data_IF_319533984676
#
_entry.id   IF_319533984676
#
_cell.length_a   1.000
_cell.length_b   1.000
_cell.length_c   1.000
_cell.angle_alpha   90.00
_cell.angle_beta   90.00
_cell.angle_gamma   90.00
#
_symmetry.space_group_name_H-M   'P 1'
#
loop_
_entity.id
_entity.type
_entity.pdbx_description
1 polymer ?
#
# COMPACT_ATOMS: atom_id res chain seq x y z
N UNK A 1 -13.51 23.32 -11.22
CA UNK A 1 -14.97 23.08 -10.61
C UNK A 1 -15.21 21.65 -11.21
N UNK A 2 -15.50 21.24 -12.38
CA UNK A 2 -16.18 20.39 -12.86
C UNK A 2 -15.00 18.78 -13.15
N UNK A 3 -13.81 19.35 -13.09
CA UNK A 3 -12.35 18.33 -13.11
C UNK A 3 -11.99 17.81 -11.28
N UNK A 4 -12.48 19.01 -10.23
CA UNK A 4 -12.44 18.10 -9.21
C UNK A 4 -13.75 17.58 -8.77
N UNK A 5 -15.19 17.40 -9.32
CA UNK A 5 -16.15 16.46 -8.81
C UNK A 5 -15.16 15.42 -9.65
N UNK A 6 -14.71 15.16 -10.81
CA UNK A 6 -14.85 13.82 -11.71
C UNK A 6 -13.39 12.97 -10.78
N UNK A 7 -12.50 14.43 -10.22
CA UNK A 7 -11.55 12.95 -9.65
C UNK A 7 -12.05 12.61 -8.37
N UNK A 8 -13.18 13.27 -7.48
CA UNK A 8 -13.62 12.88 -6.18
C UNK A 8 -14.23 12.13 -6.53
N UNK A 9 -15.42 11.30 -7.54
CA UNK A 9 -15.87 10.07 -8.10
C UNK A 9 -14.99 9.47 -8.32
N UNK A 10 -13.76 9.95 -9.47
CA UNK A 10 -12.95 8.69 -9.48
C UNK A 10 -11.91 9.03 -9.97
N UNK A 11 -10.77 9.29 -8.96
CA UNK A 11 -9.40 9.53 -8.76
C UNK A 11 -8.67 9.51 -9.80
N UNK A 12 -8.92 7.98 -10.40
CA UNK A 12 -7.96 6.91 -11.08
C UNK A 12 -7.95 7.11 -12.93
N UNK A 13 -9.28 7.76 -13.03
CA UNK A 13 -10.01 8.39 -14.42
C UNK A 13 -8.80 9.00 -14.85
N UNK A 14 -8.42 9.26 -15.92
CA UNK A 14 -7.78 10.06 -17.25
C UNK A 14 -8.39 11.17 -17.65
N UNK A 15 -8.03 12.21 -17.26
CA UNK A 15 -8.65 13.17 -17.93
C UNK A 15 -7.84 14.16 -18.72
N UNK A 16 -8.71 14.55 -20.11
CA UNK A 16 -7.79 15.33 -21.09
C UNK A 16 -8.31 16.79 -21.01
N UNK A 17 -7.87 17.97 -20.59
CA UNK A 17 -8.39 19.18 -20.74
C UNK A 17 -8.22 19.72 -22.37
N UNK A 18 -9.42 20.27 -22.83
CA UNK A 18 -9.30 20.82 -24.31
C UNK A 18 -9.73 22.28 -24.23
N UNK A 19 -9.20 23.26 -24.24
CA UNK A 19 -9.39 24.63 -24.39
C UNK A 19 -9.35 25.51 -25.28
N UNK A 20 -9.47 27.25 -25.40
CA UNK A 20 -9.58 27.58 -26.27
C UNK A 20 -7.83 28.97 -25.70
N UNK A 21 -7.76 28.77 -24.46
CA UNK A 21 -6.83 30.05 -23.63
C UNK A 21 -4.94 29.33 -23.52
N UNK A 22 -4.52 29.77 -23.85
CA UNK A 22 -2.93 29.69 -23.65
C UNK A 22 -2.48 30.11 -22.40
N UNK A 23 -3.03 30.68 -21.78
CA UNK A 23 -3.06 31.30 -20.60
C UNK A 23 -1.93 30.97 -20.12
N UNK A 24 -0.93 30.79 -19.18
CA UNK A 24 -0.23 29.95 -18.35
C UNK A 24 -0.66 30.04 -16.89
N UNK A 25 -1.44 31.22 -16.77
CA UNK A 25 -2.21 30.35 -15.45
C UNK A 25 -3.01 29.84 -15.12
N UNK A 26 -4.16 29.48 -16.26
CA UNK A 26 -4.57 27.99 -16.86
C UNK A 26 -3.83 26.68 -16.89
N UNK A 27 -3.04 26.83 -17.49
CA UNK A 27 -1.78 25.79 -17.89
C UNK A 27 -1.34 25.41 -16.44
N UNK A 28 -0.87 26.02 -15.22
CA UNK A 28 -0.74 25.80 -14.22
C UNK A 28 -1.70 25.15 -12.95
N UNK A 29 -2.56 25.83 -13.12
CA UNK A 29 -3.56 25.47 -12.28
C UNK A 29 -4.51 23.84 -13.23
N UNK A 30 -4.02 23.00 -14.06
CA UNK A 30 -4.26 22.14 -14.98
C UNK A 30 -3.50 20.84 -14.65
N UNK A 31 -2.17 21.61 -14.57
CA UNK A 31 -1.09 20.95 -13.80
C UNK A 31 -1.40 20.86 -12.61
N UNK A 32 -1.50 21.39 -11.82
CA UNK A 32 -1.72 21.23 -10.31
C UNK A 32 -2.34 20.22 -10.07
N UNK A 33 -3.92 20.46 -11.17
CA UNK A 33 -5.25 19.43 -10.92
C UNK A 33 -4.92 18.23 -10.94
N UNK A 34 -3.89 17.31 -11.84
CA UNK A 34 -3.65 16.24 -11.98
C UNK A 34 -4.23 15.50 -13.40
N UNK A 35 -4.30 16.66 -14.05
CA UNK A 35 -4.59 16.43 -15.87
C UNK A 35 -3.92 15.42 -16.32
N UNK A 36 -4.70 14.25 -16.99
CA UNK A 36 -3.55 13.57 -17.77
C UNK A 36 -2.71 14.26 -19.17
N UNK A 37 -3.74 14.91 -19.66
CA UNK A 37 -3.56 15.85 -21.06
C UNK A 37 -3.63 17.30 -20.94
N UNK A 38 -3.31 17.94 -21.75
CA UNK A 38 -3.98 19.36 -22.12
C UNK A 38 -3.48 19.72 -23.59
N UNK A 39 -4.65 19.79 -24.05
CA UNK A 39 -4.86 20.12 -25.85
C UNK A 39 -5.03 21.77 -26.17
N UNK A 40 -5.10 22.43 -27.16
CA UNK A 40 -5.55 23.55 -27.00
C UNK A 40 -6.29 23.89 -28.64
N UNK A 41 -7.19 24.55 -28.72
CA UNK A 41 -8.19 24.54 -30.11
C UNK A 41 -7.69 25.79 -30.91
N UNK A 42 -7.06 25.60 -32.24
CA UNK A 42 -7.73 24.25 -32.79
C UNK A 42 -7.23 23.14 -32.66
N UNK A 43 -7.84 22.10 -31.91
CA UNK A 43 -7.47 20.42 -31.81
C UNK A 43 -7.23 19.88 -33.10
N UNK A 44 -6.59 19.11 -34.02
CA UNK A 44 -5.92 18.19 -34.65
C UNK A 44 -6.72 16.64 -34.04
N UNK A 45 -7.37 16.20 -35.29
CA UNK A 45 -7.86 14.55 -34.39
C UNK A 45 -6.44 13.63 -34.34
N UNK A 46 -5.70 13.73 -34.81
CA UNK A 46 -4.66 12.73 -34.64
C UNK A 46 -3.84 13.16 -33.24
N UNK A 47 -3.90 14.46 -32.99
CA UNK A 47 -3.44 14.83 -31.80
C UNK A 47 -4.42 14.77 -30.21
N UNK A 48 -5.65 13.88 -30.42
CA UNK A 48 -6.33 13.24 -29.88
C UNK A 48 -6.08 12.12 -29.85
N UNK A 49 -6.00 11.16 -30.99
CA UNK A 49 -6.08 10.26 -30.84
C UNK A 49 -4.19 9.87 -30.08
N UNK A 50 -3.53 10.65 -30.24
CA UNK A 50 -2.38 10.35 -30.03
C UNK A 50 -2.50 11.01 -28.24
N UNK A 51 -2.69 11.79 -27.77
CA UNK A 51 -2.95 12.03 -26.35
C UNK A 51 -3.70 10.92 -25.65
N UNK A 52 -4.93 10.58 -26.30
CA UNK A 52 -5.66 9.08 -26.04
C UNK A 52 -4.50 7.48 -25.93
N UNK A 53 -3.92 7.20 -26.96
CA UNK A 53 -3.03 6.53 -26.94
C UNK A 53 -2.54 6.46 -25.89
N UNK A 54 -1.65 7.81 -25.21
CA UNK A 54 -0.88 7.68 -24.79
C UNK A 54 -0.94 7.80 -23.01
N UNK A 55 -2.21 7.90 -23.08
CA UNK A 55 -2.97 7.57 -21.64
C UNK A 55 -3.36 6.37 -21.52
N UNK A 56 -4.18 5.66 -22.86
CA UNK A 56 -4.22 4.44 -22.63
C UNK A 56 -3.47 3.48 -22.40
N UNK A 57 -2.00 3.48 -23.22
CA UNK A 57 -1.27 2.41 -23.32
C UNK A 57 -0.02 2.77 -22.07
N UNK A 58 -0.12 3.89 -21.46
CA UNK A 58 0.57 4.12 -20.64
C UNK A 58 -0.03 3.38 -19.06
N UNK A 59 -1.08 3.15 -18.85
CA UNK A 59 -1.64 1.90 -18.17
C UNK A 59 -1.80 0.74 -18.24
N UNK A 60 -1.40 0.26 -19.77
CA UNK A 60 -1.20 -1.16 -20.02
C UNK A 60 -0.17 -1.91 -19.41
N UNK A 61 1.21 -0.75 -20.14
CA UNK A 61 2.48 -0.67 -19.61
C UNK A 61 3.32 -0.64 -18.28
N UNK A 62 2.47 0.16 -17.06
CA UNK A 62 2.83 0.21 -15.97
C UNK A 62 1.72 -1.38 -15.23
N UNK A 63 0.98 -1.58 -16.01
CA UNK A 63 -0.03 -3.09 -15.24
C UNK A 63 0.82 -4.16 -16.21
N UNK A 64 1.55 -4.50 -17.02
CA UNK A 64 2.20 -5.69 -17.79
C UNK A 64 3.69 -5.26 -16.94
N UNK A 65 3.82 -4.83 -16.74
CA UNK A 65 5.32 -4.60 -15.84
C UNK A 65 4.89 -4.48 -14.29
N UNK A 66 4.27 -4.51 -13.71
CA UNK A 66 4.08 -4.99 -12.42
C UNK A 66 3.91 -6.14 -12.28
N UNK A 67 3.00 -6.94 -13.29
CA UNK A 67 2.46 -8.31 -13.35
C UNK A 67 3.70 -9.14 -13.59
N UNK A 68 4.93 -8.51 -14.61
CA UNK A 68 6.16 -9.50 -14.51
C UNK A 68 6.57 -9.45 -13.52
N UNK A 69 7.56 -8.06 -12.81
CA UNK A 69 7.73 -8.32 -11.37
C UNK A 69 6.90 -8.55 -10.44
N UNK A 70 5.21 -8.82 -10.10
CA UNK A 70 4.92 -9.80 -9.06
C UNK A 70 5.38 -11.55 -9.59
N UNK A 71 5.03 -11.76 -10.98
CA UNK A 71 5.80 -13.47 -11.40
C UNK A 71 7.02 -13.75 -10.83
N UNK A 72 7.78 -12.91 -11.22
CA UNK A 72 9.13 -13.17 -10.77
C UNK A 72 9.65 -13.00 -9.03
N UNK A 73 8.47 -12.49 -8.18
CA UNK A 73 8.85 -12.55 -6.88
C UNK A 73 7.51 -13.41 -6.49
N UNK A 74 7.06 -13.90 -7.18
CA UNK A 74 5.78 -15.48 -6.39
C UNK A 74 6.49 -16.34 -5.92
N UNK A 75 7.25 -16.86 -6.22
CA UNK A 75 8.09 -17.82 -5.73
C UNK A 75 8.92 -17.72 -4.90
N UNK A 76 9.48 -16.46 -4.64
CA UNK A 76 10.17 -16.01 -3.38
C UNK A 76 9.19 -15.76 -2.73
N UNK A 77 8.44 -15.47 -2.46
CA UNK A 77 7.00 -15.02 -1.31
C UNK A 77 6.72 -15.95 -1.07
N UNK A 78 6.81 -17.28 -1.65
CA UNK A 78 5.80 -18.48 -1.47
C UNK A 78 6.87 -19.22 -0.43
N UNK A 79 8.22 -19.69 -1.01
CA UNK A 79 9.50 -19.82 0.09
C UNK A 79 9.86 -19.16 0.76
N UNK A 80 9.05 -18.09 1.61
CA UNK A 80 8.97 -17.44 2.65
C UNK A 80 8.36 -17.88 3.41
N UNK A 81 7.02 -18.28 3.25
CA UNK A 81 5.86 -18.73 4.06
C UNK A 81 6.39 -20.53 4.73
N UNK A 82 6.84 -20.03 5.68
CA UNK A 82 7.34 -21.31 6.74
C UNK A 82 7.36 -21.24 8.02
N UNK A 83 7.70 -21.96 9.10
CA UNK A 83 7.42 -22.56 10.07
C UNK A 83 8.67 -21.54 10.83
N UNK A 84 9.81 -21.21 10.15
CA UNK A 84 11.01 -20.82 10.89
C UNK A 84 10.58 -18.86 11.30
N UNK A 85 9.73 -18.58 10.86
CA UNK A 85 9.66 -17.09 10.81
C UNK A 85 9.36 -16.36 12.36
N UNK A 86 9.78 -15.01 12.05
CA UNK A 86 9.68 -14.69 13.49
C UNK A 86 9.03 -13.63 13.36
N UNK A 87 8.13 -13.09 14.27
CA UNK A 87 7.15 -11.68 14.50
C UNK A 87 7.30 -10.82 13.52
N UNK A 88 8.68 -9.86 13.33
CA UNK A 88 9.00 -9.01 12.26
C UNK A 88 9.27 -10.07 11.14
N UNK A 89 9.39 -10.78 11.10
CA UNK A 89 9.82 -11.57 9.60
C UNK A 89 7.74 -11.91 8.84
N UNK A 90 7.33 -11.88 9.93
CA UNK A 90 5.84 -11.95 9.25
C UNK A 90 5.12 -10.42 8.87
N UNK A 91 5.69 -9.25 9.92
CA UNK A 91 5.14 -7.95 9.28
C UNK A 91 5.72 -7.62 7.96
N UNK A 92 7.31 -7.82 7.97
CA UNK A 92 7.86 -7.96 6.45
C UNK A 92 7.02 -8.48 5.00
N UNK A 93 6.44 -10.08 5.68
CA UNK A 93 6.20 -10.46 4.66
C UNK A 93 4.68 -9.82 4.05
N UNK A 94 4.35 -9.38 5.22
CA UNK A 94 2.63 -8.59 5.26
C UNK A 94 3.18 -7.70 4.13
N UNK A 95 3.53 -7.19 4.76
CA UNK A 95 3.94 -5.34 4.09
C UNK A 95 4.25 -5.91 2.17
N UNK A 96 4.74 -6.88 1.70
CA UNK A 96 5.12 -7.35 0.45
C UNK A 96 4.00 -7.46 0.07
N UNK A 97 3.29 -8.30 0.66
CA UNK A 97 1.74 -8.65 0.03
C UNK A 97 0.79 -7.79 0.16
N UNK A 98 0.60 -6.49 0.62
CA UNK A 98 -0.15 -5.40 0.17
C UNK A 98 0.61 -4.72 -0.19
N UNK A 99 1.81 -4.34 -0.53
CA UNK A 99 2.05 -3.73 -1.46
C UNK A 99 1.98 -4.51 -3.07
N UNK A 100 1.96 -5.81 -3.49
CA UNK A 100 1.87 -6.50 -4.74
C UNK A 100 0.17 -6.33 -4.88
N UNK A 101 -0.30 -6.04 -3.51
CA UNK A 101 -1.97 -5.64 -3.75
C UNK A 101 -2.46 -4.36 -4.55
N UNK A 102 -1.89 -3.28 -3.73
CA UNK A 102 -1.78 -1.80 -4.63
C UNK A 102 -1.58 -1.79 -5.71
N UNK A 103 -0.45 -2.75 -6.13
CA UNK A 103 0.39 -2.65 -7.44
C UNK A 103 -0.65 -3.30 -8.59
N UNK A 104 -1.08 -4.49 -8.09
CA UNK A 104 -1.61 -5.14 -9.22
C UNK A 104 -3.48 -4.90 -8.64
N UNK A 105 -4.09 -4.03 -7.92
CA UNK A 105 -5.22 -3.50 -7.85
C UNK A 105 -5.79 -2.98 -9.05
N UNK A 106 -4.76 -1.91 -10.31
CA UNK A 106 -5.40 -1.46 -11.27
C UNK A 106 -5.21 -2.53 -12.74
N UNK A 107 -5.28 -3.71 -12.39
CA UNK A 107 -5.40 -4.63 -13.36
C UNK A 107 -6.33 -5.81 -13.17
N UNK A 108 -7.25 -5.69 -13.75
CA UNK A 108 -8.18 -7.35 -13.65
C UNK A 108 -7.08 -8.65 -14.46
N UNK A 109 -6.42 -8.66 -13.51
CA UNK A 109 -5.37 -9.86 -13.85
C UNK A 109 -5.52 -11.57 -13.32
N UNK A 110 -5.03 -12.26 -14.07
CA UNK A 110 -4.80 -13.40 -13.51
C UNK A 110 -3.80 -13.47 -12.18
N UNK A 111 -2.87 -12.58 -12.39
CA UNK A 111 -2.09 -12.25 -10.83
C UNK A 111 -2.76 -11.94 -10.10
N UNK A 112 -3.72 -11.17 -10.14
CA UNK A 112 -4.55 -10.65 -8.78
C UNK A 112 -5.29 -11.56 -7.92
N UNK A 113 -5.68 -12.66 -8.51
CA UNK A 113 -5.84 -14.20 -8.60
C UNK A 113 -4.76 -14.64 -7.51
N UNK A 114 -3.71 -15.11 -8.39
CA UNK A 114 -2.64 -16.28 -7.50
C UNK A 114 -2.60 -14.88 -5.88
N UNK A 115 -2.15 -13.87 -6.48
CA UNK A 115 -1.93 -12.61 -4.97
C UNK A 115 -3.21 -13.30 -3.50
N UNK A 116 -3.92 -13.58 -4.02
CA UNK A 116 -5.37 -13.35 -3.19
C UNK A 116 -5.04 -15.18 -2.72
N UNK A 117 -4.25 -15.48 -3.42
CA UNK A 117 -4.31 -17.38 -3.12
C UNK A 117 -3.21 -17.29 -2.10
N UNK A 118 -2.35 -16.91 -2.61
CA UNK A 118 -0.75 -16.32 -1.59
C UNK A 118 -1.01 -15.76 0.04
N UNK A 119 -2.23 -14.75 -0.50
CA UNK A 119 -2.63 -14.24 0.65
C UNK A 119 -2.95 -15.01 2.00
N UNK A 120 -3.85 -16.08 1.21
CA UNK A 120 -5.07 -16.71 1.83
C UNK A 120 -3.76 -18.14 2.65
N UNK A 121 -3.19 -18.34 2.02
CA UNK A 121 -1.89 -19.28 2.44
C UNK A 121 -0.93 -18.80 3.14
N UNK A 122 -0.59 -17.52 3.66
CA UNK A 122 0.02 -16.50 4.61
C UNK A 122 -0.81 -16.41 5.90
N UNK A 123 -1.83 -15.96 5.59
CA UNK A 123 -3.02 -15.95 6.18
C UNK A 123 -3.32 -17.35 7.86
N UNK A 124 -3.41 -18.60 6.81
CA UNK A 124 -3.36 -19.59 6.94
C UNK A 124 -2.28 -19.58 7.96
N UNK A 125 -0.77 -20.06 7.30
CA UNK A 125 0.63 -20.20 7.89
C UNK A 125 0.68 -18.82 9.23
N UNK A 126 0.31 -18.07 9.19
CA UNK A 126 0.42 -17.01 10.34
C UNK A 126 -0.87 -17.09 11.53
N UNK A 127 -1.72 -18.01 11.21
CA UNK A 127 -2.63 -18.24 12.61
C UNK A 127 -2.31 -19.15 12.93
N UNK A 128 -1.37 -20.55 12.23
CA UNK A 128 -0.83 -21.49 13.13
C UNK A 128 0.33 -20.74 14.12
N UNK A 129 0.99 -19.65 13.32
CA UNK A 129 2.23 -19.12 14.40
C UNK A 129 1.80 -17.97 15.53
N UNK A 130 0.34 -17.59 14.95
CA UNK A 130 0.14 -17.10 16.72
C UNK A 130 -0.52 -18.12 17.44
N UNK A 131 -0.37 -19.25 17.08
CA UNK A 131 -1.71 -20.20 17.84
C UNK A 131 -0.46 -20.71 18.78
N UNK A 132 0.96 -21.15 18.03
CA UNK A 132 1.71 -21.61 18.94
C UNK A 132 2.85 -20.97 19.68
N UNK A 133 3.25 -19.35 19.74
CA UNK A 133 3.56 -18.15 20.03
C UNK A 133 2.93 -17.56 21.27
N UNK A 134 1.67 -17.47 21.07
CA UNK A 134 0.75 -16.66 21.76
C UNK A 134 0.86 -16.92 23.22
N UNK A 135 0.88 -18.08 23.86
CA UNK A 135 0.72 -18.53 25.50
C UNK A 135 1.98 -17.99 25.67
N UNK A 136 3.07 -18.59 25.00
CA UNK A 136 4.35 -18.09 25.97
C UNK A 136 4.60 -16.53 25.81
N UNK A 137 4.07 -15.44 24.54
CA UNK A 137 4.15 -14.13 24.33
C UNK A 137 3.65 -13.67 25.58
N UNK A 138 2.57 -14.15 25.65
CA UNK A 138 1.41 -13.41 26.96
C UNK A 138 2.12 -13.70 28.37
N UNK A 139 2.87 -15.25 28.77
CA UNK A 139 3.47 -15.57 30.07
C UNK A 139 4.56 -14.61 30.19
N UNK A 140 5.23 -14.36 29.56
CA UNK A 140 6.28 -13.00 29.47
C UNK A 140 5.82 -11.78 30.06
N UNK A 141 4.60 -11.04 30.01
CA UNK A 141 3.80 -10.24 30.21
C UNK A 141 3.72 -10.22 31.19
N UNK A 142 3.86 -11.26 32.32
CA UNK A 142 3.31 -10.80 33.71
C UNK A 142 4.56 -9.93 34.44
N UNK A 143 3.85 -8.95 34.90
CA UNK A 143 4.81 -7.81 35.82
C UNK A 143 5.49 -8.59 36.74
N UNK A 144 4.96 -9.95 37.32
CA UNK A 144 5.13 -10.77 38.67
C UNK A 144 6.62 -11.41 38.41
N UNK A 145 6.88 -11.88 36.93
CA UNK A 145 7.50 -12.61 36.30
C UNK A 145 9.18 -12.06 36.38
N UNK A 146 10.07 -12.31 37.42
CA UNK A 146 11.56 -12.03 37.46
C UNK A 146 11.85 -12.61 36.30
N UNK A 147 12.16 -12.67 34.70
CA UNK A 147 13.11 -12.99 33.96
C UNK A 147 12.90 -12.38 32.66
N UNK A 148 14.35 -12.61 31.78
CA UNK A 148 14.21 -12.20 30.71
C UNK A 148 13.32 -12.67 29.59
N UNK A 149 11.97 -11.40 29.37
CA UNK A 149 11.73 -11.15 28.06
C UNK A 149 11.93 -11.88 26.80
N UNK A 150 11.99 -13.12 26.18
CA UNK A 150 12.37 -13.73 24.64
C UNK A 150 12.39 -12.00 24.17
N UNK A 151 13.40 -12.30 23.45
CA UNK A 151 14.07 -10.78 22.51
C UNK A 151 12.78 -11.14 21.53
N UNK A 152 12.27 -12.07 20.85
CA UNK A 152 11.78 -11.85 19.88
C UNK A 152 10.35 -12.13 19.74
N UNK A 153 9.33 -11.77 21.10
CA UNK A 153 8.23 -11.62 21.44
C UNK A 153 7.93 -9.86 20.84
N UNK A 154 6.53 -10.16 19.94
CA UNK A 154 6.59 -8.49 19.66
C UNK A 154 5.84 -8.04 20.50
N UNK A 155 6.18 -6.65 20.10
CA UNK A 155 4.96 -5.70 21.04
C UNK A 155 3.71 -5.58 21.10
N UNK A 156 3.24 -5.83 22.22
CA UNK A 156 1.73 -5.94 22.03
C UNK A 156 1.31 -5.01 23.02
N UNK A 157 -0.17 -4.77 22.22
CA UNK A 157 -0.96 -3.78 22.87
C UNK A 157 -0.74 -3.31 24.15
N UNK A 158 -0.89 -4.02 25.32
CA UNK A 158 -0.42 -3.45 26.78
C UNK A 158 0.86 -2.95 26.74
N UNK A 159 1.75 -3.08 26.11
CA UNK A 159 3.14 -2.71 26.39
C UNK A 159 3.43 -1.23 25.65
N UNK A 160 2.27 -0.94 24.58
CA UNK A 160 2.48 -0.07 23.99
C UNK A 160 3.23 1.26 24.28
N UNK A 161 2.04 1.65 25.21
CA UNK A 161 2.35 2.72 26.35
C UNK A 161 3.48 3.20 27.21
N UNK A 162 3.94 1.96 27.82
CA UNK A 162 5.09 1.57 28.72
C UNK A 162 6.41 1.75 27.69
N UNK A 163 5.98 0.77 26.58
CA UNK A 163 7.64 0.84 26.11
C UNK A 163 7.42 2.11 24.91
N UNK A 164 6.77 2.48 24.08
CA UNK A 164 6.95 3.26 23.31
C UNK A 164 6.66 5.24 23.56
N UNK A 165 5.60 5.34 24.53
CA UNK A 165 5.17 6.28 24.80
C UNK A 165 5.59 7.13 25.60
N UNK A 166 5.68 6.37 26.88
CA UNK A 166 6.05 6.89 28.07
C UNK A 166 7.42 7.25 28.21
N UNK A 167 8.46 6.64 27.81
CA UNK A 167 9.85 7.33 27.45
C UNK A 167 9.56 8.23 26.79
N UNK A 168 9.10 8.99 25.67
CA UNK A 168 9.17 10.09 24.96
C UNK A 168 8.77 11.27 25.84
N UNK A 169 7.52 11.19 26.49
CA UNK A 169 6.82 11.67 27.60
C UNK A 169 7.97 12.13 28.60
N UNK A 170 9.22 11.22 29.16
CA UNK A 170 9.66 11.98 30.26
C UNK A 170 10.74 12.14 29.26
N UNK A 171 11.45 12.49 28.37
CA UNK A 171 12.07 12.94 27.76
C UNK A 171 11.47 14.38 26.95
N UNK A 172 10.43 15.04 27.49
CA UNK A 172 10.05 16.15 27.25
C UNK A 172 9.60 16.67 25.85
N UNK A 173 9.50 14.94 25.18
CA UNK A 173 9.13 15.18 23.58
C UNK A 173 7.64 15.26 23.73
N UNK A 174 7.06 16.12 22.84
CA UNK A 174 5.72 16.25 22.46
C UNK A 174 5.15 15.16 21.41
N UNK A 175 3.89 14.27 22.27
CA UNK A 175 3.98 13.21 21.26
C UNK A 175 2.40 13.45 20.93
N UNK A 176 1.98 12.98 19.84
CA UNK A 176 0.46 12.82 19.41
C UNK A 176 0.30 11.00 18.90
N UNK A 177 -0.86 10.42 19.83
CA UNK A 177 -0.93 9.08 19.46
C UNK A 177 -2.30 9.26 18.60
N UNK A 178 -2.03 8.96 17.54
CA UNK A 178 -2.90 8.52 16.95
C UNK A 178 -3.65 6.73 16.75
N UNK A 179 -5.29 7.06 16.98
CA UNK A 179 -5.93 5.42 16.85
C UNK A 179 -6.65 5.68 15.74
N UNK A 180 -6.60 5.10 14.92
CA UNK A 180 -7.05 4.41 13.76
C UNK A 180 -8.32 2.78 13.83
N UNK A 181 -9.30 2.93 14.09
CA UNK A 181 -10.42 1.76 14.44
C UNK A 181 -11.12 1.77 12.65
N UNK A 182 -10.92 0.52 12.56
CA UNK A 182 -12.07 0.40 11.80
C UNK A 182 -12.01 0.88 9.85
N UNK A 183 -10.36 1.02 9.70
CA UNK A 183 -9.58 1.76 8.23
C UNK A 183 -9.87 1.07 7.37
#
# INVERSE_FOLDING_TARGET
ETLAQIKDISPTVPVIMITKSEEEDIMDMAIGSKIADYLIKPVNPNQILLSLKKNLHRRDIVSEVAQTAYQQNFGKIGMQINDSLTADDWIELYRRLVYWELELEASDSPMSEMLSMQKTEANTAFAKFIKRNYLDWMKTMDPTRKGNVPQEAPMMSPDLMKRSIFPLLDQGEKVCFLVLDNF
#
